data_IF_931977488014
#
_entry.id   IF_931977488014
#
_cell.length_a   1.000
_cell.length_b   1.000
_cell.length_c   1.000
_cell.angle_alpha   90.00
_cell.angle_beta   90.00
_cell.angle_gamma   90.00
#
_symmetry.space_group_name_H-M   'P 1'
#
loop_
_entity.id
_entity.type
_entity.pdbx_description
1 polymer ?
#
# COMPACT_ATOMS: atom_id res chain seq x y z
N UNK A 1 2.90 -11.89 -7.18
CA UNK A 1 1.62 -10.82 -7.18
C UNK A 1 0.19 -11.52 -7.23
N UNK A 2 -0.45 -11.96 -6.74
CA UNK A 2 -1.85 -12.79 -6.78
C UNK A 2 -3.06 -11.73 -5.89
N UNK A 3 -4.22 -11.71 -7.32
CA UNK A 3 -5.37 -10.78 -6.68
C UNK A 3 -6.29 -11.51 -5.78
N UNK A 4 -6.55 -11.58 -4.72
CA UNK A 4 -6.67 -11.93 -3.58
C UNK A 4 -8.41 -11.55 -3.59
N UNK A 5 -9.06 -10.72 -3.96
CA UNK A 5 -10.22 -10.09 -4.11
C UNK A 5 -10.20 -8.45 -4.37
N UNK A 6 -11.20 -8.21 -4.03
CA UNK A 6 -11.60 -6.83 -3.73
C UNK A 6 -12.05 -6.21 -2.01
N UNK A 7 -11.90 -4.67 -1.91
CA UNK A 7 -12.31 -3.97 -0.37
C UNK A 7 -12.55 -2.80 -0.67
N UNK A 8 -13.86 -2.35 0.48
CA UNK A 8 -14.30 -1.07 -0.23
C UNK A 8 -13.72 -0.01 0.94
N UNK A 9 -12.78 0.55 0.56
CA UNK A 9 -12.44 1.62 0.67
C UNK A 9 -12.81 2.91 0.59
N UNK A 10 -13.44 3.65 2.15
CA UNK A 10 -13.92 5.19 1.99
C UNK A 10 -15.25 5.33 1.03
N UNK A 11 -15.75 4.30 0.38
CA UNK A 11 -17.01 4.28 -0.60
C UNK A 11 -16.35 3.54 -1.74
N UNK A 12 -15.24 3.55 -1.95
CA UNK A 12 -14.58 3.32 -3.58
C UNK A 12 -14.00 1.86 -3.09
N UNK A 13 -14.88 1.29 -4.45
CA UNK A 13 -14.17 -0.22 -4.82
C UNK A 13 -12.87 -0.52 -5.05
N UNK A 14 -12.48 -1.09 -4.48
CA UNK A 14 -10.61 -1.46 -5.36
C UNK A 14 -10.47 -3.16 -5.02
N UNK A 15 -9.69 -3.05 -6.33
CA UNK A 15 -8.82 -3.98 -6.38
C UNK A 15 -7.69 -4.64 -5.25
N UNK A 16 -7.91 -5.54 -4.86
CA UNK A 16 -6.53 -6.32 -3.73
C UNK A 16 -5.96 -7.41 -4.39
N UNK A 17 -4.31 -7.33 -4.48
CA UNK A 17 -3.77 -8.18 -4.53
C UNK A 17 -2.68 -8.25 -3.97
N UNK A 18 -1.71 -9.30 -3.68
CA UNK A 18 -0.78 -9.63 -2.33
C UNK A 18 0.70 -9.94 -3.29
N UNK A 19 1.65 -10.16 -2.98
CA UNK A 19 2.85 -10.41 -3.22
C UNK A 19 3.70 -10.72 -1.86
N UNK A 20 3.50 -11.95 -1.73
CA UNK A 20 4.38 -12.90 -0.68
C UNK A 20 6.26 -12.53 -1.33
N UNK A 21 7.23 -12.31 -0.59
CA UNK A 21 8.55 -12.09 -0.84
C UNK A 21 9.08 -13.45 0.12
N UNK A 22 9.62 -14.20 -0.73
CA UNK A 22 10.44 -15.52 -0.31
C UNK A 22 12.44 -15.02 0.28
N UNK A 23 12.63 -13.82 0.06
CA UNK A 23 14.03 -13.44 0.30
C UNK A 23 14.45 -13.02 1.53
N UNK A 24 15.35 -14.15 2.25
CA UNK A 24 15.54 -14.26 3.41
C UNK A 24 16.66 -13.19 3.94
N UNK A 25 17.00 -12.58 2.90
CA UNK A 25 17.80 -11.10 3.32
C UNK A 25 16.87 -9.91 3.34
N UNK A 26 15.63 -9.84 3.02
CA UNK A 26 14.76 -8.79 3.31
C UNK A 26 13.82 -8.27 4.23
N UNK A 27 13.82 -7.69 5.05
CA UNK A 27 12.66 -7.23 5.87
C UNK A 27 11.24 -7.62 5.63
N UNK A 28 11.12 -7.26 4.27
CA UNK A 28 9.92 -7.57 3.97
C UNK A 28 9.39 -8.91 3.36
N UNK A 29 8.29 -9.09 4.00
CA UNK A 29 7.79 -11.04 3.73
C UNK A 29 5.95 -10.64 3.06
N UNK A 30 5.97 -9.46 3.15
CA UNK A 30 4.53 -9.40 2.01
C UNK A 30 3.89 -8.33 1.53
N UNK A 31 3.62 -7.78 0.52
CA UNK A 31 3.37 -6.69 0.08
C UNK A 31 1.60 -6.67 -0.18
N UNK A 32 0.75 -5.65 0.24
CA UNK A 32 -0.64 -5.67 -0.20
C UNK A 32 -0.48 -4.24 -0.92
N UNK A 33 -1.49 -4.28 -2.15
CA UNK A 33 -1.80 -3.59 -3.07
C UNK A 33 -3.00 -3.62 -3.03
N UNK A 34 -3.67 -2.09 -3.16
CA UNK A 34 -5.04 -1.58 -3.26
C UNK A 34 -5.14 -1.02 -4.56
N UNK A 35 -6.09 -1.03 -5.47
CA UNK A 35 -6.42 0.38 -6.58
C UNK A 35 -7.58 -0.19 -6.90
N UNK A 36 -8.20 1.56 -7.13
CA UNK A 36 -9.02 1.99 -7.75
C UNK A 36 -9.45 1.16 -9.02
N UNK A 37 -10.28 0.81 -10.07
CA UNK A 37 -10.81 0.95 -10.81
C UNK A 37 -10.21 2.19 -12.11
N UNK A 38 -10.16 3.79 -11.47
CA UNK A 38 -9.95 4.48 -12.28
C UNK A 38 -8.25 4.72 -12.46
N UNK A 39 -7.80 4.22 -11.32
CA UNK A 39 -5.96 4.06 -10.86
C UNK A 39 -6.29 5.40 -10.22
N UNK A 40 -6.92 6.12 -10.02
CA UNK A 40 -6.78 7.66 -9.17
C UNK A 40 -6.39 7.18 -7.49
N UNK A 41 -7.10 6.26 -6.33
CA UNK A 41 -6.73 5.98 -5.62
C UNK A 41 -5.90 4.57 -5.55
N UNK A 42 -4.98 4.96 -4.95
CA UNK A 42 -3.75 3.43 -4.88
C UNK A 42 -3.58 3.14 -3.19
N UNK A 43 -3.33 2.03 -2.41
CA UNK A 43 -2.61 2.20 -1.19
C UNK A 43 -1.68 0.96 -1.76
N UNK A 44 -0.28 0.80 -0.98
CA UNK A 44 0.87 0.20 -0.38
C UNK A 44 1.23 -0.37 0.43
N UNK A 45 0.98 -1.21 0.91
CA UNK A 45 1.52 -1.80 2.48
C UNK A 45 2.18 -2.70 2.37
N UNK A 46 3.80 -2.65 3.10
CA UNK A 46 4.89 -3.37 3.20
C UNK A 46 4.53 -4.25 4.60
N UNK A 47 4.90 -5.46 4.83
CA UNK A 47 4.68 -6.15 6.21
C UNK A 47 5.67 -6.90 6.29
N UNK A 48 6.27 -7.10 7.94
CA UNK A 48 7.29 -8.09 8.00
C UNK A 48 6.86 -9.77 7.88
N UNK A 49 7.86 -10.42 8.61
CA UNK A 49 7.12 -12.04 8.68
C UNK A 49 6.38 -11.94 9.91
N UNK A 50 6.13 -10.92 10.75
CA UNK A 50 5.66 -11.05 12.00
C UNK A 50 4.02 -10.01 11.41
N UNK A 51 4.03 -9.84 10.50
CA UNK A 51 2.40 -9.16 10.17
C UNK A 51 2.81 -7.56 10.17
N UNK A 52 3.64 -6.93 11.02
CA UNK A 52 4.00 -5.56 11.52
C UNK A 52 4.45 -4.83 9.80
N UNK A 53 3.68 -4.13 9.91
CA UNK A 53 3.98 -2.81 8.65
C UNK A 53 5.62 -2.36 8.87
N UNK A 54 5.79 -1.89 7.92
CA UNK A 54 7.21 -1.98 7.51
C UNK A 54 6.88 -0.36 6.99
N UNK A 55 6.12 -0.38 6.02
CA UNK A 55 5.85 0.64 4.95
C UNK A 55 4.67 1.18 4.63
N UNK A 56 4.17 2.01 4.51
CA UNK A 56 2.79 2.26 4.20
C UNK A 56 2.86 3.58 2.37
N UNK A 57 2.40 3.04 1.63
CA UNK A 57 2.10 4.81 0.58
C UNK A 57 0.73 4.89 0.38
N UNK A 58 0.41 5.81 -0.20
CA UNK A 58 -0.72 6.40 -0.51
C UNK A 58 -1.34 6.84 -1.30
N UNK A 59 -1.74 7.25 -2.78
CA UNK A 59 -2.35 8.33 -3.09
C UNK A 59 -3.65 8.11 -3.34
N UNK A 60 -4.31 9.47 -3.11
CA UNK A 60 -5.49 9.50 -2.82
C UNK A 60 -5.65 11.13 -2.87
N UNK A 61 -7.21 11.43 -3.62
CA UNK A 61 -7.55 13.04 -3.61
C UNK A 61 -6.37 13.68 -4.47
N UNK A 62 -5.39 12.75 -5.45
CA UNK A 62 -4.25 13.71 -6.32
C UNK A 62 -2.87 13.98 -4.68
N UNK A 63 -3.39 13.25 -3.62
CA UNK A 63 -1.83 13.59 -2.74
C UNK A 63 -1.09 12.36 -2.42
N UNK A 64 0.10 12.42 -2.51
CA UNK A 64 0.67 11.24 -2.28
C UNK A 64 0.95 11.32 -0.52
N UNK A 65 0.79 10.39 0.50
CA UNK A 65 0.72 10.27 1.51
C UNK A 65 2.05 8.68 1.45
N UNK A 66 3.08 9.02 2.44
CA UNK A 66 4.21 7.97 3.03
C UNK A 66 4.70 7.74 4.31
N UNK A 67 3.92 6.66 4.77
CA UNK A 67 3.90 6.22 6.50
C UNK A 67 5.84 5.65 6.66
N UNK A 68 6.33 5.85 7.32
CA UNK A 68 7.77 5.27 7.33
C UNK A 68 7.61 3.81 8.81
N UNK A 69 8.68 3.50 9.29
CA UNK A 69 8.33 2.30 10.09
C UNK A 69 8.22 3.34 11.40
N UNK A 70 9.06 4.22 11.67
CA UNK A 70 8.25 5.40 12.78
C UNK A 70 7.35 5.99 13.03
N UNK A 71 6.29 6.08 11.74
CA UNK A 71 5.20 6.16 11.81
C UNK A 71 5.10 7.83 11.50
N UNK A 72 6.65 8.70 10.64
CA UNK A 72 6.52 9.76 10.36
C UNK A 72 5.60 9.57 8.72
N UNK A 73 4.92 10.64 8.87
CA UNK A 73 3.79 11.17 7.77
C UNK A 73 4.94 11.86 6.71
N UNK A 74 5.58 11.72 5.39
CA UNK A 74 5.70 12.36 4.69
C UNK A 74 4.49 12.92 3.12
N UNK A 75 4.01 14.02 3.35
CA UNK A 75 2.79 14.56 2.20
C UNK A 75 3.38 15.43 1.06
N UNK A 76 3.22 14.78 -0.56
CA UNK A 76 3.65 15.21 -1.73
C UNK A 76 2.00 15.52 -2.27
N UNK A 77 2.14 16.92 -2.80
CA UNK A 77 0.84 17.08 -3.74
C UNK A 77 1.51 17.10 -4.93
N UNK A 78 0.76 16.68 -5.41
CA UNK A 78 0.82 16.78 -7.24
C UNK A 78 0.83 17.84 -7.74
N UNK A 79 1.50 19.29 -7.55
CA UNK A 79 1.24 20.24 -8.08
C UNK A 79 1.76 21.87 -7.10
N UNK A 80 3.43 22.15 -6.90
CA UNK A 80 4.03 23.00 -7.61
C UNK A 80 5.13 22.64 -8.56
#
# INVERSE_FOLDING_TARGET
>A
MEIVGTETVDGVLMCKAVYETNVEDEDVSSIEYLWSEDGATYFWTAYDASGDIISEMSMKDGKMTIVDEEGHVMEYSQGQ
#
